data_IF_536404622647
#
_entry.id   IF_536404622647
#
_cell.length_a   1.000
_cell.length_b   1.000
_cell.length_c   1.000
_cell.angle_alpha   90.00
_cell.angle_beta   90.00
_cell.angle_gamma   90.00
#
_symmetry.space_group_name_H-M   'P 1'
#
loop_
_entity.id
_entity.type
_entity.pdbx_description
1 polymer ?
#
# COMPACT_ATOMS: atom_id res chain seq x y z
N UNK A 1 2.86 21.32 9.58
CA UNK A 1 3.37 20.23 10.71
C UNK A 1 4.54 19.16 9.88
N UNK A 2 5.26 18.68 10.55
CA UNK A 2 6.60 17.79 10.37
C UNK A 2 5.74 16.93 10.01
N UNK A 3 6.06 16.18 8.66
CA UNK A 3 5.77 14.73 8.06
C UNK A 3 6.60 13.45 9.02
N UNK A 4 5.41 12.68 9.67
CA UNK A 4 6.46 11.05 10.14
C UNK A 4 6.90 10.38 9.16
N UNK A 5 7.86 10.28 9.27
CA UNK A 5 8.75 8.97 7.85
C UNK A 5 9.26 7.71 8.83
N UNK A 6 8.79 7.24 8.55
CA UNK A 6 8.72 5.36 9.33
C UNK A 6 10.12 4.85 8.67
N UNK A 7 10.26 4.74 7.38
CA UNK A 7 11.45 4.56 6.32
C UNK A 7 10.94 4.44 5.05
N UNK A 8 12.19 3.93 4.46
CA UNK A 8 12.05 3.81 2.83
C UNK A 8 11.89 2.12 2.84
N UNK A 9 10.75 1.78 1.34
CA UNK A 9 10.89 0.48 1.23
C UNK A 9 12.14 0.04 0.48
N UNK A 10 12.48 -1.29 0.49
CA UNK A 10 13.66 -1.70 0.03
C UNK A 10 13.67 -2.18 -1.49
N UNK A 11 14.54 -1.58 -2.82
CA UNK A 11 14.35 -1.64 -4.24
C UNK A 11 12.93 -3.03 -4.48
N UNK A 12 13.06 -4.28 -3.34
CA UNK A 12 12.65 -5.43 -4.11
C UNK A 12 11.18 -5.47 -3.44
N UNK A 13 10.78 -4.36 -2.20
CA UNK A 13 9.87 -4.77 -2.18
C UNK A 13 8.89 -2.92 -2.50
N UNK A 14 9.33 -2.23 -2.80
CA UNK A 14 8.76 -1.17 -3.90
C UNK A 14 8.38 -1.99 -5.00
N UNK A 15 8.96 -2.84 -5.69
CA UNK A 15 8.71 -3.26 -6.55
C UNK A 15 7.59 -4.25 -6.20
N UNK A 16 7.40 -4.81 -5.52
CA UNK A 16 6.36 -5.94 -5.18
C UNK A 16 4.99 -4.35 -5.13
N UNK A 17 5.17 -4.03 -4.49
CA UNK A 17 4.54 -2.57 -3.75
C UNK A 17 3.46 -1.88 -5.14
N UNK A 18 4.13 -1.87 -5.79
CA UNK A 18 3.93 -1.16 -7.03
C UNK A 18 3.25 -2.10 -8.52
N UNK A 19 3.52 -3.90 -8.39
CA UNK A 19 2.52 -4.81 -8.79
C UNK A 19 1.29 -4.79 -8.18
N UNK A 20 1.37 -4.64 -6.96
CA UNK A 20 0.13 -4.69 -6.33
C UNK A 20 -1.01 -3.33 -6.20
N UNK A 21 -0.21 -2.66 -6.06
CA UNK A 21 -0.93 -0.73 -6.28
C UNK A 21 -1.34 -1.29 -7.46
N UNK A 22 -0.79 -1.34 -8.76
CA UNK A 22 -1.23 -1.59 -10.12
C UNK A 22 -2.12 -2.48 -10.16
N UNK A 23 -2.11 -3.29 -9.93
CA UNK A 23 -3.78 -4.51 -10.10
C UNK A 23 -4.52 -3.94 -8.83
N UNK A 24 -4.63 -3.12 -7.85
CA UNK A 24 -5.80 -2.72 -7.32
C UNK A 24 -6.30 -1.60 -7.97
N UNK A 25 -5.50 -0.53 -7.89
CA UNK A 25 -5.96 0.32 -9.46
C UNK A 25 -6.25 0.22 -10.41
N UNK A 26 -6.46 -1.50 -11.34
CA UNK A 26 -6.63 -1.19 -12.27
C UNK A 26 -8.06 -1.97 -11.97
N UNK A 27 -8.58 -2.83 -10.84
CA UNK A 27 -9.34 -3.27 -10.32
C UNK A 27 -10.45 -2.31 -10.29
N UNK A 28 -9.85 -1.24 -9.18
CA UNK A 28 -10.93 0.21 -9.26
C UNK A 28 -11.25 0.96 -10.68
N UNK A 29 -10.37 0.59 -11.37
CA UNK A 29 -10.87 1.58 -12.88
C UNK A 29 -11.63 0.82 -13.73
N UNK A 30 -11.89 -0.58 -13.17
CA UNK A 30 -12.73 -1.08 -14.00
C UNK A 30 -12.70 -2.90 -13.30
N UNK A 31 -13.78 -2.60 -12.49
CA UNK A 31 -14.22 -3.85 -11.52
C UNK A 31 -15.04 -4.76 -12.35
N UNK A 32 -15.53 -4.62 -13.44
CA UNK A 32 -16.06 -5.70 -14.77
C UNK A 32 -15.66 -6.22 -14.81
N UNK A 33 -13.77 -6.12 -15.39
CA UNK A 33 -12.72 -6.75 -15.96
C UNK A 33 -13.01 -7.62 -15.36
N UNK A 34 -13.06 -8.35 -13.62
CA UNK A 34 -12.73 -8.95 -12.96
C UNK A 34 -14.13 -10.33 -12.74
N UNK A 35 -13.69 -11.42 -12.33
CA UNK A 35 -14.43 -12.22 -11.87
C UNK A 35 -14.29 -11.89 -10.06
N UNK A 36 -15.39 -12.66 -9.62
CA UNK A 36 -15.00 -12.03 -7.80
C UNK A 36 -13.92 -12.79 -7.39
N UNK A 37 -13.07 -14.14 -7.77
CA UNK A 37 -12.47 -14.65 -6.95
C UNK A 37 -11.32 -14.10 -7.52
N UNK A 38 -10.76 -13.22 -8.42
CA UNK A 38 -10.00 -11.93 -9.08
C UNK A 38 -9.81 -11.26 -8.38
N UNK A 39 -10.96 -10.91 -8.20
CA UNK A 39 -11.17 -9.22 -7.15
C UNK A 39 -11.11 -9.76 -5.54
N UNK A 40 -10.97 -10.66 -5.16
CA UNK A 40 -11.11 -11.26 -3.57
C UNK A 40 -9.40 -11.43 -3.84
N UNK A 41 -8.66 -11.94 -4.81
CA UNK A 41 -7.25 -12.23 -4.70
C UNK A 41 -6.34 -10.59 -5.16
N UNK A 42 -6.88 -10.30 -5.46
CA UNK A 42 -6.27 -8.64 -5.85
C UNK A 42 -6.16 -7.98 -4.79
N UNK A 43 -7.31 -7.92 -3.75
CA UNK A 43 -7.79 -7.43 -2.45
C UNK A 43 -7.30 -7.41 -1.36
N UNK A 44 -6.47 -9.43 -1.43
CA UNK A 44 -6.50 -9.63 -0.51
C UNK A 44 -4.46 -9.27 -0.20
N UNK A 45 -4.16 -9.55 -1.36
CA UNK A 45 -2.54 -9.06 -1.97
C UNK A 45 -2.55 -7.57 -1.39
N UNK A 46 -3.19 -6.73 -1.80
CA UNK A 46 -3.25 -4.95 -1.19
C UNK A 46 -3.11 -5.76 0.22
N UNK A 47 -4.16 -5.67 0.83
CA UNK A 47 -3.94 -5.45 2.51
C UNK A 47 -2.83 -6.51 3.63
N UNK A 48 -2.82 -7.64 2.52
CA UNK A 48 -1.57 -8.12 3.28
C UNK A 48 0.01 -7.47 2.70
N UNK A 49 -0.20 -6.37 1.86
CA UNK A 49 1.10 -5.71 1.51
C UNK A 49 0.92 -4.67 2.62
N UNK A 50 0.30 -4.29 3.19
CA UNK A 50 0.02 -3.11 4.04
C UNK A 50 0.57 -4.04 4.98
N UNK A 51 -0.34 -4.59 5.91
CA UNK A 51 -0.03 -5.61 7.10
C UNK A 51 2.01 -5.73 7.23
N UNK A 52 1.96 -6.37 6.27
CA UNK A 52 3.89 -6.37 6.20
C UNK A 52 4.48 -5.37 6.02
N UNK A 53 4.53 -4.17 5.66
CA UNK A 53 4.70 -2.93 6.04
C UNK A 53 4.52 -2.31 7.29
N UNK A 54 3.63 -2.34 7.71
CA UNK A 54 2.88 -1.80 9.01
C UNK A 54 4.14 -2.89 10.16
N UNK A 55 4.36 -4.21 9.98
CA UNK A 55 4.94 -5.26 10.80
C UNK A 55 6.86 -4.89 10.97
N UNK A 56 6.77 -4.57 9.05
CA UNK A 56 8.31 -4.22 8.92
C UNK A 56 8.81 -2.85 9.52
N UNK A 57 8.37 -2.04 9.66
CA UNK A 57 8.26 -0.60 10.24
C UNK A 57 8.01 -0.11 11.16
N UNK A 58 7.35 -1.34 12.01
CA UNK A 58 6.92 -0.87 13.47
C UNK A 58 6.02 -0.01 13.67
N UNK A 59 4.98 0.51 12.63
CA UNK A 59 4.09 1.94 12.50
C UNK A 59 2.87 1.30 13.14
N UNK A 60 2.31 2.31 13.97
CA UNK A 60 1.54 2.03 15.14
C UNK A 60 0.67 1.33 14.26
N UNK A 61 -0.22 0.80 15.24
CA UNK A 61 -2.01 0.52 14.56
C UNK A 61 -2.81 1.71 14.93
N UNK A 62 -3.27 2.03 13.87
CA UNK A 62 -4.44 2.63 13.21
C UNK A 62 -3.80 4.62 12.92
N UNK A 63 -2.07 4.15 12.27
CA UNK A 63 -1.29 5.44 11.50
C UNK A 63 -2.00 4.67 10.51
N UNK A 64 -1.98 5.77 9.73
CA UNK A 64 -2.96 6.01 8.20
C UNK A 64 -1.33 5.99 7.21
N UNK A 65 -0.89 5.49 6.33
CA UNK A 65 0.47 5.61 6.15
C UNK A 65 -0.06 6.00 4.39
N UNK A 66 1.14 6.27 3.80
CA UNK A 66 1.34 7.00 2.33
C UNK A 66 2.56 6.14 1.89
N UNK A 67 3.14 5.44 0.66
CA UNK A 67 3.69 5.18 0.18
C UNK A 67 3.91 5.96 -1.37
N UNK A 68 5.29 6.62 -1.13
CA UNK A 68 5.83 7.04 -2.52
C UNK A 68 5.94 6.27 -3.83
N UNK A 69 5.62 6.44 -4.58
CA UNK A 69 5.64 5.32 -5.62
C UNK A 69 6.91 5.17 -6.63
N UNK A 70 7.41 6.12 -6.59
CA UNK A 70 8.92 6.46 -6.93
C UNK A 70 9.85 6.24 -5.96
N UNK A 71 9.90 6.26 -4.44
CA UNK A 71 10.84 6.69 -3.49
C UNK A 71 10.62 5.13 -2.83
N UNK A 72 9.72 4.70 -2.63
CA UNK A 72 9.53 3.62 -1.62
C UNK A 72 9.01 4.73 -0.28
N UNK A 73 9.08 5.83 -0.01
CA UNK A 73 9.49 6.59 1.19
C UNK A 73 8.05 6.12 1.86
N UNK A 74 8.09 5.81 3.30
CA UNK A 74 6.69 5.30 3.86
C UNK A 74 5.83 6.91 5.07
N UNK A 75 5.37 7.67 4.99
CA UNK A 75 4.83 8.77 5.33
C UNK A 75 3.49 8.56 5.72
N UNK A 76 3.54 8.95 7.21
CA UNK A 76 2.18 9.16 7.92
C UNK A 76 0.98 10.21 7.78
N UNK A 77 0.15 9.85 7.28
CA UNK A 77 -1.23 10.59 6.15
C UNK A 77 -1.80 11.08 7.79
N UNK A 78 -1.29 12.44 8.12
CA UNK A 78 -2.03 13.59 8.55
C UNK A 78 -3.32 14.13 8.13
N UNK A 79 -4.11 13.22 7.53
CA UNK A 79 -5.80 13.88 7.45
C UNK A 79 -6.82 14.03 8.61
N UNK A 80 -6.04 15.54 8.93
CA UNK A 80 -7.09 15.86 9.88
C UNK A 80 -8.54 15.47 9.52
N UNK A 81 -9.97 14.64 10.41
CA UNK A 81 -10.89 14.96 10.29
C UNK A 81 -11.36 16.41 10.41
#
# INVERSE_FOLDING_TARGET
MKAIVYGTLTEEDLTRWRQVCGQFQSLEMNPRAYSGQETEGILMRYYRMFGEVHKTYSIPEGSVISIAPTTGQILEDKTEP
#
